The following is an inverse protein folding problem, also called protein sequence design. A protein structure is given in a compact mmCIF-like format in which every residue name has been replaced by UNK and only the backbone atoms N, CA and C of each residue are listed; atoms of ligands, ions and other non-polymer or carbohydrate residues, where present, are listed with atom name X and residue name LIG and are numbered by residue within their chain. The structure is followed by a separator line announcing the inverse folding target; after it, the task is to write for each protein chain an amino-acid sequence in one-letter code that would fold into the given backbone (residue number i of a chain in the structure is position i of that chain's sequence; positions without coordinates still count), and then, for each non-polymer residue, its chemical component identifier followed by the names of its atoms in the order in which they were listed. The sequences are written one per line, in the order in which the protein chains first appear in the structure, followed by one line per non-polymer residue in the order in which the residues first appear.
data_IF_059695321550
#
_entry.id   IF_059695321550
#
_cell.length_a   1.000
_cell.length_b   1.000
_cell.length_c   1.000
_cell.angle_alpha   90.00
_cell.angle_beta   90.00
_cell.angle_gamma   90.00
#
_symmetry.space_group_name_H-M   'P 1'
#
loop_
_entity.id
_entity.type
_entity.pdbx_description
1 polymer ?
#
# COMPACT_ATOMS: atom_id res chain seq x y z
N UNK A 1 -8.07 -1.90 32.56
CA UNK A 1 -6.72 -2.60 31.30
C UNK A 1 -7.07 -1.94 30.74
N UNK A 2 -5.76 -1.12 29.64
CA UNK A 2 -5.46 -1.01 28.24
C UNK A 2 -5.32 -2.04 27.95
N UNK A 3 -6.34 -2.37 26.54
CA UNK A 3 -5.82 -3.07 25.43
C UNK A 3 -4.74 -2.86 24.61
N UNK A 4 -3.44 -3.43 25.57
CA UNK A 4 -2.16 -3.23 24.88
C UNK A 4 -2.22 -4.13 23.54
N UNK A 5 -1.80 -3.23 22.13
CA UNK A 5 -1.81 -4.07 21.06
C UNK A 5 -0.64 -4.52 20.85
N UNK A 6 -0.75 -6.09 20.86
CA UNK A 6 0.55 -6.45 20.52
C UNK A 6 1.01 -7.02 18.68
N UNK A 7 2.26 -6.68 18.75
CA UNK A 7 2.72 -6.72 17.32
C UNK A 7 3.39 -8.49 16.98
N UNK A 8 2.92 -9.04 16.17
CA UNK A 8 2.69 -10.36 15.90
C UNK A 8 3.38 -10.28 14.44
N UNK A 9 4.10 -11.75 14.20
CA UNK A 9 4.70 -11.70 12.94
C UNK A 9 5.89 -10.53 12.14
N UNK A 10 6.50 -10.45 13.42
CA UNK A 10 7.54 -9.50 13.16
C UNK A 10 8.74 -10.16 12.34
N UNK A 11 9.17 -11.97 12.29
CA UNK A 11 9.61 -11.95 11.15
C UNK A 11 10.01 -11.97 9.54
N UNK A 12 11.24 -11.95 9.29
CA UNK A 12 11.51 -11.37 7.83
C UNK A 12 11.10 -10.05 7.98
N UNK A 13 11.47 -8.88 8.05
CA UNK A 13 11.28 -7.98 8.35
C UNK A 13 12.51 -7.22 7.81
N UNK A 14 12.46 -6.85 6.61
CA UNK A 14 13.37 -5.94 5.98
C UNK A 14 13.18 -4.48 5.41
N UNK A 15 14.69 -4.05 5.15
CA UNK A 15 14.65 -2.34 4.53
C UNK A 15 13.68 -2.74 3.13
N UNK A 16 12.62 -1.37 3.29
CA UNK A 16 11.77 -1.60 2.38
C UNK A 16 10.93 0.22 2.01
N UNK A 17 9.92 0.19 1.32
CA UNK A 17 9.41 1.72 0.80
C UNK A 17 9.07 2.14 2.52
N UNK A 18 9.11 3.15 3.06
CA UNK A 18 8.11 3.39 4.19
C UNK A 18 6.79 3.76 4.02
N UNK A 19 6.42 3.72 3.49
CA UNK A 19 4.87 3.27 2.64
C UNK A 19 4.55 2.34 2.20
N UNK A 20 5.26 1.08 2.53
CA UNK A 20 4.55 -0.32 2.48
C UNK A 20 3.84 -0.84 3.19
N UNK A 21 3.81 -0.74 4.72
CA UNK A 21 3.23 -1.17 5.65
C UNK A 21 1.84 -0.20 6.16
N UNK A 22 1.95 0.82 5.40
CA UNK A 22 0.61 1.53 5.62
C UNK A 22 -0.43 1.09 3.71
N UNK A 23 0.46 0.77 2.97
CA UNK A 23 0.05 0.07 1.98
C UNK A 23 -0.82 -1.44 1.96
N UNK A 24 -0.10 -2.20 2.84
CA UNK A 24 -0.58 -3.00 3.29
C UNK A 24 -1.72 -2.79 4.33
N UNK A 25 -2.12 -2.15 5.14
CA UNK A 25 -3.07 -2.26 5.96
C UNK A 25 -4.41 -1.09 4.94
N UNK A 26 -4.40 -0.48 4.72
CA UNK A 26 -5.18 0.68 3.56
C UNK A 26 -5.56 0.18 2.93
N UNK A 27 -4.49 -0.84 1.80
CA UNK A 27 -5.36 -1.37 0.45
C UNK A 27 -5.39 -2.42 0.67
N UNK A 28 -5.57 -3.51 1.44
CA UNK A 28 -5.22 -4.92 1.48
C UNK A 28 -6.70 -5.39 0.47
N UNK A 29 -6.58 -6.79 -0.06
CA UNK A 29 -6.94 -7.19 -0.89
C UNK A 29 -8.60 -7.57 -0.60
N UNK A 30 -8.95 -7.85 0.89
CA UNK A 30 -9.94 -7.89 1.66
C UNK A 30 -11.02 -6.92 2.04
N UNK A 31 -10.69 -5.27 2.46
CA UNK A 31 -10.91 -4.44 2.72
C UNK A 31 -10.40 -3.17 1.72
N UNK A 32 -11.63 -2.58 1.64
CA UNK A 32 -11.75 -1.43 0.96
C UNK A 32 -12.19 -0.15 1.67
N UNK A 33 -11.52 0.92 2.03
CA UNK A 33 -11.32 2.06 2.84
C UNK A 33 -11.78 3.36 1.45
N UNK A 34 -12.75 4.31 2.26
CA UNK A 34 -12.83 5.33 1.34
C UNK A 34 -11.40 5.77 1.07
N UNK A 35 -11.11 6.46 -0.23
CA UNK A 35 -9.92 7.51 -0.40
C UNK A 35 -9.88 8.35 0.59
N UNK A 36 -10.87 9.03 0.77
CA UNK A 36 -10.65 10.35 2.04
C UNK A 36 -10.04 9.93 3.38
N UNK A 37 -10.68 8.62 3.86
CA UNK A 37 -9.93 8.26 5.25
C UNK A 37 -8.57 7.94 5.10
N UNK A 38 -8.31 6.96 3.90
CA UNK A 38 -6.82 6.61 3.79
C UNK A 38 -5.85 7.65 3.98
N UNK A 39 -6.51 8.78 3.16
CA UNK A 39 -5.37 10.04 3.23
C UNK A 39 -5.70 10.98 4.61
N UNK A 40 -6.51 10.90 5.42
CA UNK A 40 -6.35 11.43 6.94
C UNK A 40 -5.29 10.64 7.25
N UNK A 41 -5.62 9.29 7.62
CA UNK A 41 -4.89 8.02 8.47
C UNK A 41 -3.25 8.26 7.30
N UNK A 42 -3.15 8.21 6.29
CA UNK A 42 -1.88 8.50 5.82
C UNK A 42 -0.95 9.57 5.96
N UNK A 43 -1.85 10.95 6.14
CA UNK A 43 -1.35 11.99 7.08
C UNK A 43 -1.17 12.19 8.31
N UNK A 44 -1.85 11.45 9.05
CA UNK A 44 -1.81 11.05 10.48
C UNK A 44 -0.58 10.47 10.55
N UNK A 45 -0.01 9.59 9.83
CA UNK A 45 0.74 8.44 9.76
C UNK A 45 2.23 9.37 9.41
N UNK A 46 2.32 10.15 8.17
CA UNK A 46 3.34 10.97 8.07
C UNK A 46 4.06 12.15 9.40
N UNK A 47 2.53 12.94 10.06
CA UNK A 47 3.08 13.62 11.12
C UNK A 47 3.91 13.00 12.63
N UNK A 48 3.49 11.81 12.33
CA UNK A 48 3.90 11.30 13.88
C UNK A 48 5.56 10.53 13.57
N UNK A 49 5.50 10.45 12.00
CA UNK A 49 7.33 10.12 11.66
C UNK A 49 8.11 11.11 11.48
N UNK A 50 7.20 12.15 11.19
CA UNK A 50 8.52 13.33 11.24
C UNK A 50 8.59 13.96 13.02
N UNK A 51 7.65 13.59 13.51
CA UNK A 51 7.90 13.51 15.23
C UNK A 51 8.92 12.55 15.91
N UNK A 52 8.60 11.47 15.40
CA UNK A 52 9.71 10.81 16.08
C UNK A 52 11.38 11.11 16.47
N UNK A 53 11.44 12.02 16.02
CA UNK A 53 13.05 12.71 16.16
C UNK A 53 12.82 13.48 17.44
N UNK A 54 11.81 14.20 18.00
CA UNK A 54 11.31 15.20 19.30
C UNK A 54 12.25 14.46 19.97
N UNK A 55 12.92 14.85 21.43
CA UNK A 55 13.04 14.56 22.31
C UNK A 55 11.88 13.48 23.57
N UNK A 56 11.37 13.66 23.60
CA UNK A 56 10.02 13.19 24.34
C UNK A 56 9.88 11.67 24.36
N UNK A 57 11.01 11.21 23.26
CA UNK A 57 10.68 9.30 23.07
C UNK A 57 11.56 8.93 24.27
N UNK A 58 11.60 9.48 25.92
CA UNK A 58 12.37 8.22 26.76
C UNK A 58 12.56 6.98 26.41
N UNK A 59 13.53 6.76 25.56
CA UNK A 59 13.96 5.55 25.03
C UNK A 59 15.00 5.40 26.25
N UNK A 60 14.83 4.25 26.76
CA UNK A 60 15.66 3.57 28.05
C UNK A 60 16.83 2.89 27.28
N UNK A 61 17.80 3.23 28.21
CA UNK A 61 19.22 2.98 27.42
C UNK A 61 20.03 1.92 27.77
N UNK A 62 19.44 1.07 26.26
CA UNK A 62 20.08 -0.02 25.85
C UNK A 62 20.57 0.08 24.51
N UNK A 63 22.30 -0.60 24.39
CA UNK A 63 23.32 -0.36 23.00
C UNK A 63 21.99 -0.53 21.85
N UNK A 64 21.29 -1.70 21.53
CA UNK A 64 20.48 -1.65 20.50
C UNK A 64 19.15 -0.84 20.21
N UNK A 65 18.61 0.10 21.46
CA UNK A 65 18.00 0.92 20.90
C UNK A 65 18.63 2.05 21.25
N UNK A 66 19.92 2.51 21.39
CA UNK A 66 20.39 3.86 21.03
C UNK A 66 20.94 4.03 19.13
N UNK A 67 21.06 2.80 18.42
CA UNK A 67 21.15 2.80 17.32
C UNK A 67 19.69 3.06 16.40
N UNK A 68 18.77 2.33 17.26
CA UNK A 68 17.19 2.57 16.76
C UNK A 68 16.43 3.93 16.72
N UNK A 69 16.75 4.51 17.77
CA UNK A 69 17.11 6.01 18.01
C UNK A 69 17.09 6.84 16.79
N UNK A 70 19.18 6.31 17.18
CA UNK A 70 19.51 7.40 15.74
C UNK A 70 18.72 7.51 14.20
N UNK A 71 18.83 6.10 13.83
CA UNK A 71 17.91 5.92 13.07
C UNK A 71 16.44 6.36 12.64
N UNK A 72 15.96 6.45 13.61
CA UNK A 72 14.59 7.14 13.30
C UNK A 72 14.38 8.48 13.34
N UNK A 73 16.02 9.32 13.90
CA UNK A 73 16.07 10.85 13.94
C UNK A 73 16.66 10.91 12.44
N UNK A 74 17.40 10.30 11.41
CA UNK A 74 17.54 10.56 10.56
C UNK A 74 16.58 10.41 9.79
N UNK A 75 15.71 9.30 9.93
CA UNK A 75 14.10 8.69 8.91
C UNK A 75 13.40 10.25 9.32
N UNK A 76 13.34 10.96 10.29
CA UNK A 76 12.44 12.07 10.82
C UNK A 76 13.20 13.42 10.03
N UNK A 77 14.59 13.51 9.82
CA UNK A 77 14.97 14.71 9.56
C UNK A 77 14.75 14.41 7.68
N UNK A 78 15.16 13.12 7.32
CA UNK A 78 14.62 12.91 6.08
C UNK A 78 13.04 13.35 5.49
N UNK A 79 11.94 12.95 6.34
CA UNK A 79 11.12 13.61 5.86
C UNK A 79 10.66 14.61 6.50
N UNK A 80 11.26 15.79 7.06
CA UNK A 80 11.08 17.03 7.15
C UNK A 80 10.37 17.87 5.73
N UNK A 81 11.28 17.51 5.02
CA UNK A 81 10.86 18.22 3.72
C UNK A 81 9.60 17.58 2.49
N UNK A 82 9.15 16.44 3.59
CA UNK A 82 8.21 15.74 3.03
C UNK A 82 7.31 16.08 2.61
N UNK A 83 6.46 16.82 1.56
CA UNK A 83 5.20 17.11 1.41
C UNK A 83 3.91 16.01 1.45
N UNK A 84 2.89 16.39 2.18
CA UNK A 84 1.90 15.08 2.16
C UNK A 84 1.46 14.75 0.58
N UNK A 85 1.39 15.45 -0.50
CA UNK A 85 1.49 15.05 -1.97
C UNK A 85 2.34 14.13 -2.14
N UNK A 86 3.62 14.16 -2.29
CA UNK A 86 5.16 13.68 -2.39
C UNK A 86 4.59 12.24 -1.82
N UNK A 87 4.47 12.33 -0.60
CA UNK A 87 3.90 11.35 0.39
C UNK A 87 2.96 10.32 0.16
N UNK A 88 1.87 10.48 0.09
CA UNK A 88 0.83 9.88 -1.16
C UNK A 88 0.61 9.35 -2.52
N UNK A 89 1.92 10.28 -2.96
CA UNK A 89 2.72 9.70 -4.36
C UNK A 89 3.22 8.38 -4.24
N UNK A 90 4.02 8.51 -3.25
CA UNK A 90 4.82 7.26 -2.85
C UNK A 90 4.00 6.44 -2.67
N UNK A 91 2.81 6.14 -1.57
CA UNK A 91 2.10 5.51 -1.25
C UNK A 91 1.32 4.67 -2.50
N UNK A 92 0.72 5.57 -3.01
CA UNK A 92 -0.17 5.26 -4.61
C UNK A 92 0.71 4.63 -5.26
N UNK A 93 1.93 4.85 -5.36
CA UNK A 93 3.24 4.05 -6.46
C UNK A 93 3.34 2.87 -6.11
N UNK A 94 3.75 2.79 -4.22
CA UNK A 94 4.23 1.19 -3.71
C UNK A 94 2.98 0.50 -3.99
N UNK A 95 1.68 0.92 -3.80
CA UNK A 95 0.42 -0.07 -3.56
C UNK A 95 0.56 -0.39 -5.37
N UNK A 96 0.34 0.26 -6.17
CA UNK A 96 0.55 0.09 -7.71
C UNK A 96 1.33 -1.21 -8.15
N UNK A 97 2.80 -1.11 -7.36
CA UNK A 97 3.61 -2.18 -7.84
C UNK A 97 3.36 -3.60 -6.65
N UNK A 98 2.79 -3.15 -5.21
CA UNK A 98 2.29 -4.16 -4.69
C UNK A 98 1.12 -4.84 -4.96
N UNK A 99 0.00 -4.53 -5.82
CA UNK A 99 -1.17 -4.79 -6.49
C UNK A 99 -1.20 -5.65 -7.49
N UNK A 100 -0.04 -4.96 -8.47
CA UNK A 100 0.37 -5.97 -9.61
C UNK A 100 1.25 -7.36 -9.25
N UNK A 101 1.97 -7.15 -8.01
CA UNK A 101 2.10 -9.11 -7.84
C UNK A 101 1.57 -9.35 -7.41
N UNK A 102 0.48 -9.18 -6.32
CA UNK A 102 -1.07 -9.66 -6.04
C UNK A 102 -1.32 -10.42 -7.10
N UNK A 103 -2.03 -9.64 -8.38
CA UNK A 103 -2.10 -10.17 -9.30
C UNK A 103 -1.73 -11.09 -9.92
N UNK A 104 -0.56 -11.00 -10.40
CA UNK A 104 0.52 -11.97 -10.59
C UNK A 104 0.51 -13.38 -9.99
N UNK A 105 0.36 -12.93 -8.70
CA UNK A 105 0.58 -14.45 -7.14
C UNK A 105 -0.93 -15.09 -7.67
N UNK A 106 -1.75 -14.14 -7.43
CA UNK A 106 -3.21 -14.91 -7.43
C UNK A 106 -3.52 -15.81 -8.99
N UNK A 107 -3.48 -15.32 -9.68
CA UNK A 107 -3.27 -15.81 -11.22
C UNK A 107 -2.77 -17.22 -10.97
N UNK A 108 -1.34 -16.98 -10.63
CA UNK A 108 -0.38 -18.56 -10.16
C UNK A 108 -0.89 -19.11 -9.30
N UNK A 109 -1.32 -19.06 -8.57
CA UNK A 109 -2.41 -19.82 -7.30
C UNK A 109 -3.37 -20.57 -7.96
N UNK A 110 -4.47 -19.62 -8.49
CA UNK A 110 -5.18 -20.59 -9.37
C UNK A 110 -4.75 -21.59 -10.67
N UNK A 111 -3.93 -20.82 -11.63
CA UNK A 111 -3.22 -21.79 -12.64
C UNK A 111 -2.30 -22.86 -12.24
N UNK A 112 -1.33 -22.87 -11.42
CA UNK A 112 -0.57 -23.94 -11.19
C UNK A 112 -0.58 -24.69 -9.64
N UNK A 113 -1.07 -24.16 -8.89
CA UNK A 113 -2.17 -24.46 -7.77
C UNK A 113 -3.39 -25.02 -7.41
N UNK A 114 -3.62 -24.91 -8.41
CA UNK A 114 -5.54 -25.16 -8.51
C UNK A 114 -6.06 -24.53 -7.51
N UNK A 115 -5.92 -23.45 -7.16
CA UNK A 115 -6.26 -22.54 -5.38
C UNK A 115 -7.36 -21.58 -6.00
N UNK A 116 -8.60 -21.68 -6.36
CA UNK A 116 -9.41 -20.99 -7.12
C UNK A 116 -9.84 -19.55 -6.18
N UNK A 117 -10.00 -20.56 -4.69
CA UNK A 117 -10.45 -19.03 -3.98
C UNK A 117 -10.28 -17.48 -3.67
N UNK A 118 -8.73 -17.30 -4.48
CA UNK A 118 -8.04 -16.27 -4.72
C UNK A 118 -8.84 -15.49 -5.75
N UNK A 119 -9.63 -15.71 -6.57
CA UNK A 119 -9.75 -15.32 -7.45
C UNK A 119 -11.11 -14.36 -7.50
N UNK A 120 -11.57 -14.57 -6.57
CA UNK A 120 -12.80 -13.52 -5.83
C UNK A 120 -12.00 -12.17 -5.11
N UNK A 121 -11.01 -12.20 -5.27
CA UNK A 121 -10.12 -10.76 -4.45
C UNK A 121 -9.73 -10.15 -5.75
N UNK A 122 -9.69 -10.83 -6.86
CA UNK A 122 -9.17 -10.31 -7.79
C UNK A 122 -10.18 -8.97 -8.89
N UNK A 123 -10.96 -8.47 -8.33
CA UNK A 123 -12.10 -7.73 -8.96
C UNK A 123 -11.56 -6.38 -8.26
N UNK A 124 -10.64 -6.24 -6.87
CA UNK A 124 -10.61 -5.56 -5.85
C UNK A 124 -9.12 -4.58 -6.15
N UNK A 125 -8.23 -5.97 -6.53
CA UNK A 125 -7.26 -5.75 -6.82
C UNK A 125 -7.17 -5.01 -8.07
N UNK A 126 -7.60 -5.19 -8.97
CA UNK A 126 -7.90 -5.10 -10.18
C UNK A 126 -7.69 -3.29 -10.11
N UNK A 127 -9.30 -3.22 -9.89
CA UNK A 127 -9.60 -1.62 -9.20
C UNK A 127 -8.48 -0.69 -8.48
N UNK A 128 -7.75 -1.11 -7.60
CA UNK A 128 -6.72 -0.23 -6.73
C UNK A 128 -5.88 -0.15 -8.14
N UNK A 129 -5.36 -1.02 -8.69
CA UNK A 129 -4.07 -1.19 -9.73
C UNK A 129 -4.83 0.18 -10.84
N UNK A 130 -5.80 0.47 -11.55
CA UNK A 130 -6.33 0.99 -12.17
C UNK A 130 -6.80 2.35 -11.65
N UNK A 131 -6.99 2.82 -9.97
CA UNK A 131 -6.97 3.55 -9.42
C UNK A 131 -5.65 4.23 -9.12
N UNK A 132 -4.67 3.45 -8.87
CA UNK A 132 -3.02 4.10 -8.62
C UNK A 132 -3.06 4.66 -10.25
N UNK A 133 -3.26 3.65 -10.89
CA UNK A 133 -2.70 3.94 -12.42
C UNK A 133 -2.91 5.68 -12.94
N UNK A 134 -4.53 5.85 -12.61
CA UNK A 134 -4.93 6.68 -13.01
C UNK A 134 -4.48 7.94 -12.02
N UNK A 135 -3.93 8.03 -11.30
CA UNK A 135 -3.79 9.16 -10.12
C UNK A 135 -2.29 9.11 -10.40
N UNK A 136 -1.62 8.44 -10.83
CA UNK A 136 0.12 8.36 -11.08
C UNK A 136 0.48 8.37 -12.27
N UNK A 137 -0.63 8.70 -13.17
CA UNK A 137 0.12 8.54 -15.05
C UNK A 137 0.91 10.02 -15.34
N UNK A 138 0.74 11.00 -14.74
CA UNK A 138 1.20 12.09 -15.21
C UNK A 138 2.62 12.21 -14.60
N UNK A 139 2.71 11.59 -13.30
CA UNK A 139 4.33 11.67 -12.92
C UNK A 139 5.54 11.13 -13.90
N UNK A 140 5.45 10.01 -14.59
CA UNK A 140 6.33 9.62 -15.72
C UNK A 140 5.63 9.02 -16.88
N UNK A 141 6.31 8.77 -18.10
CA UNK A 141 5.95 9.15 -19.05
C UNK A 141 5.30 7.34 -19.14
N UNK A 142 6.66 6.58 -18.59
CA UNK A 142 6.35 4.98 -18.37
C UNK A 142 5.15 4.28 -17.52
N UNK A 143 4.64 5.53 -16.52
CA UNK A 143 3.34 4.66 -16.18
C UNK A 143 2.66 5.02 -16.95
N UNK A 144 2.14 6.52 -17.33
CA UNK A 144 1.23 6.86 -18.63
C UNK A 144 1.50 5.51 -19.81
N UNK A 145 2.02 5.23 -20.24
CA UNK A 145 2.38 4.41 -21.40
C UNK A 145 2.13 3.11 -20.80
N UNK A 146 2.22 2.25 -19.57
CA UNK A 146 1.68 0.94 -18.81
C UNK A 146 0.35 1.58 -18.57
N UNK A 147 -0.64 2.42 -18.29
CA UNK A 147 -1.68 2.73 -17.94
C UNK A 147 -2.88 2.27 -19.41
N UNK A 148 -2.27 2.74 -20.48
CA UNK A 148 -2.61 3.08 -21.69
C UNK A 148 -2.91 1.56 -21.94
N UNK A 149 -1.75 0.80 -21.85
CA UNK A 149 -1.21 -1.05 -22.44
C UNK A 149 -2.60 -1.73 -21.37
N UNK A 150 -2.05 -1.09 -20.03
CA UNK A 150 -3.37 -2.26 -19.15
C UNK A 150 -4.51 -1.97 -18.96
N UNK A 151 -4.98 -0.88 -20.21
CA UNK A 151 -6.66 -0.58 -20.13
C UNK A 151 -7.21 -1.01 -21.19
N UNK A 152 -6.17 -0.75 -22.65
CA UNK A 152 -6.20 -1.52 -23.94
C UNK A 152 -5.86 -3.09 -23.79
N UNK A 153 -5.44 -3.39 -23.40
CA UNK A 153 -4.84 -4.98 -23.55
C UNK A 153 -5.43 -5.62 -22.62
N UNK A 154 -4.70 -5.24 -20.92
CA UNK A 154 -5.06 -6.93 -20.47
C UNK A 154 -5.98 -6.68 -19.35
N UNK A 155 -7.02 -5.12 -19.32
CA UNK A 155 -8.34 -5.39 -19.27
C UNK A 155 -9.67 -5.64 -20.21
N UNK A 156 -9.03 -5.31 -21.64
CA UNK A 156 -9.85 -6.48 -22.32
C UNK A 156 -9.79 -8.03 -22.06
N UNK A 157 -8.74 -8.41 -21.62
CA UNK A 157 -8.59 -9.88 -21.30
C UNK A 157 -9.49 -10.20 -19.60
N UNK A 158 -9.17 -9.54 -18.87
CA UNK A 158 -9.99 -9.26 -17.69
C UNK A 158 -11.40 -9.56 -17.68
N UNK A 159 -12.23 -8.42 -18.61
CA UNK A 159 -13.64 -8.13 -18.46
C UNK A 159 -14.47 -9.56 -19.02
N UNK A 160 -13.23 -10.46 -19.43
CA UNK A 160 -14.24 -12.20 -20.45
C UNK A 160 -13.78 -13.38 -19.10
N UNK A 161 -13.56 -12.95 -18.36
CA UNK A 161 -12.64 -13.74 -16.75
C UNK A 161 -14.34 -13.96 -16.43
N UNK A 162 -14.86 -14.92 -15.60
CA UNK A 162 -15.98 -15.21 -15.05
C UNK A 162 -16.05 -14.75 -13.69
N UNK A 163 -14.89 -14.24 -13.51
CA UNK A 163 -14.81 -13.76 -12.06
C UNK A 163 -14.43 -12.36 -11.72
N UNK A 164 -14.79 -11.99 -12.90
CA UNK A 164 -14.77 -10.14 -12.90
C UNK A 164 -15.91 -9.97 -12.98
N UNK A 165 -16.12 -9.22 -11.65
CA UNK A 165 -17.32 -8.32 -11.54
C UNK A 165 -16.82 -6.63 -11.55
N UNK A 166 -17.40 -6.03 -11.97
CA UNK A 166 -17.10 -4.54 -12.22
C UNK A 166 -17.22 -3.59 -10.52
N UNK A 167 -16.70 -3.62 -9.91
CA UNK A 167 -16.70 -3.49 -8.58
C UNK A 167 -17.55 -1.68 -8.63
N UNK A 168 -17.82 -1.64 -9.50
CA UNK A 168 -18.76 0.46 -9.34
C UNK A 168 -19.97 0.07 -9.41
N UNK A 169 -20.59 -1.34 -9.46
CA UNK A 169 -21.96 -1.63 -9.17
C UNK A 169 -21.91 -1.99 -8.19
N UNK A 170 -21.46 -2.54 -7.22
CA UNK A 170 -21.22 -2.86 -5.70
C UNK A 170 -20.93 -1.98 -4.80
N UNK A 171 -21.67 -1.26 -4.36
CA UNK A 171 -21.50 -0.32 -2.78
C UNK A 171 -20.50 -1.23 -1.97
N UNK A 172 -19.08 -1.35 -2.21
CA UNK A 172 -18.49 -1.62 -0.98
C UNK A 172 -18.29 -0.53 0.13
N UNK A 173 -19.34 -0.26 0.77
CA UNK A 173 -19.53 0.62 2.13
C UNK A 173 -19.12 -0.39 3.34
N UNK A 174 -18.50 -0.13 3.75
CA UNK A 174 -19.04 -1.09 4.96
C UNK A 174 -19.60 0.27 5.87
#
# INVERSE_FOLDING_TARGET
EANEVGVIDFQDAVLGPITYDPVSLLKDCYIRWPRAQQLEWLDGYLMRLSNLGAPEVSIKDTAPVAEQASRLQSLAIQLENVTAAQFQRWFDLTGLQRHLRVLGVFARLHLRDHKSSYLADLPLVTKYVREALALTADSHSSVAEFRDWFESELMAVIRKQSWYEAIDSQGWAL
#
